data_IF_503706222790
#
_entry.id   IF_503706222790
#
_cell.length_a   1.000
_cell.length_b   1.000
_cell.length_c   1.000
_cell.angle_alpha   90.00
_cell.angle_beta   90.00
_cell.angle_gamma   90.00
#
_symmetry.space_group_name_H-M   'P 1'
#
loop_
_entity.id
_entity.type
_entity.pdbx_description
1 polymer ?
#
# COMPACT_ATOMS: atom_id res chain seq x y z
N UNK A 1 -47.45 8.84 -45.34
CA UNK A 1 -46.05 7.91 -45.65
C UNK A 1 -44.94 9.24 -45.39
N UNK A 2 -44.26 8.99 -44.62
CA UNK A 2 -42.71 9.28 -44.59
C UNK A 2 -41.78 8.65 -43.78
N UNK A 3 -40.95 7.60 -44.72
CA UNK A 3 -39.86 6.82 -44.16
C UNK A 3 -38.48 7.49 -44.90
N UNK A 4 -37.95 7.76 -43.80
CA UNK A 4 -36.49 8.22 -43.86
C UNK A 4 -35.73 8.08 -41.92
N UNK A 5 -34.92 7.38 -41.66
CA UNK A 5 -34.45 7.09 -40.38
C UNK A 5 -33.11 7.95 -40.39
N UNK A 6 -32.55 9.17 -40.04
CA UNK A 6 -31.43 9.99 -39.81
C UNK A 6 -30.39 8.88 -38.78
N UNK A 7 -29.21 8.67 -39.20
CA UNK A 7 -28.58 7.56 -38.36
C UNK A 7 -27.27 8.33 -38.29
N UNK A 8 -26.85 8.40 -36.99
CA UNK A 8 -25.18 8.81 -37.03
C UNK A 8 -24.66 7.89 -36.13
N UNK A 9 -23.93 7.93 -36.60
CA UNK A 9 -22.46 6.83 -36.12
C UNK A 9 -22.29 7.21 -34.71
N UNK A 10 -22.12 6.18 -34.39
CA UNK A 10 -21.79 6.05 -32.55
C UNK A 10 -20.00 5.79 -32.96
N UNK A 11 -19.50 7.05 -32.77
CA UNK A 11 -17.42 6.55 -32.55
C UNK A 11 -17.62 6.42 -31.15
N UNK A 12 -16.96 5.48 -31.44
CA UNK A 12 -16.47 4.43 -30.02
C UNK A 12 -15.09 5.04 -29.88
N UNK A 13 -15.45 6.48 -28.94
CA UNK A 13 -13.86 6.82 -28.59
C UNK A 13 -13.57 5.70 -27.25
N UNK A 14 -12.89 4.68 -27.31
CA UNK A 14 -12.37 4.04 -25.55
C UNK A 14 -11.44 5.36 -25.26
N UNK A 15 -11.62 5.92 -24.10
CA UNK A 15 -10.75 6.28 -23.32
C UNK A 15 -10.58 5.48 -22.38
N UNK A 16 -8.90 5.61 -22.16
CA UNK A 16 -8.13 4.46 -21.21
C UNK A 16 -8.38 4.71 -19.95
N UNK A 17 -9.38 4.52 -19.15
CA UNK A 17 -9.88 5.50 -17.76
C UNK A 17 -10.55 4.56 -17.01
N UNK A 18 -10.94 3.43 -17.19
CA UNK A 18 -11.67 2.17 -16.64
C UNK A 18 -10.67 1.37 -16.31
N UNK A 19 -10.13 1.56 -15.49
CA UNK A 19 -8.97 0.10 -14.21
C UNK A 19 -10.10 0.45 -13.09
N UNK A 20 -11.24 0.96 -13.27
CA UNK A 20 -12.26 0.79 -11.72
C UNK A 20 -11.10 -0.15 -11.01
N UNK A 21 -10.83 -0.25 -9.93
CA UNK A 21 -9.94 -1.15 -8.89
C UNK A 21 -11.37 -2.08 -8.65
N UNK A 22 -11.54 -3.83 -9.44
CA UNK A 22 -12.65 -4.29 -9.18
C UNK A 22 -12.74 -4.63 -7.57
N UNK A 23 -13.65 -4.13 -6.94
CA UNK A 23 -13.97 -4.90 -5.74
C UNK A 23 -13.84 -6.22 -5.42
N UNK A 24 -13.13 -6.91 -4.79
CA UNK A 24 -12.72 -8.22 -4.93
C UNK A 24 -14.20 -8.75 -4.39
N UNK A 25 -14.37 -10.28 -4.89
CA UNK A 25 -15.45 -10.89 -4.39
C UNK A 25 -15.03 -11.49 -3.33
N UNK A 26 -15.91 -11.35 -2.13
CA UNK A 26 -15.78 -11.31 -0.35
C UNK A 26 -16.03 -13.05 -0.51
N UNK A 27 -16.09 -13.91 -1.59
CA UNK A 27 -16.58 -14.68 -1.34
C UNK A 27 -15.16 -15.87 -1.87
N UNK A 28 -14.72 -15.07 -2.51
CA UNK A 28 -12.91 -15.55 -3.07
C UNK A 28 -11.91 -15.24 -2.07
N UNK A 29 -11.72 -14.20 -1.62
CA UNK A 29 -10.61 -13.75 -0.85
C UNK A 29 -10.70 -13.17 0.67
N UNK A 30 -10.03 -13.08 1.32
CA UNK A 30 -10.05 -12.54 2.92
C UNK A 30 -10.02 -11.16 2.67
N UNK A 31 -10.86 -10.87 3.44
CA UNK A 31 -10.71 -9.07 3.53
C UNK A 31 -9.87 -8.41 4.60
N UNK A 32 -9.17 -9.52 4.90
CA UNK A 32 -7.81 -9.37 6.22
C UNK A 32 -6.49 -9.06 5.17
N UNK A 33 -6.22 -9.97 4.95
CA UNK A 33 -4.72 -10.33 4.42
C UNK A 33 -4.44 -10.20 2.55
N UNK A 34 -5.92 -10.32 2.01
CA UNK A 34 -6.22 -10.62 0.77
C UNK A 34 -6.18 -11.84 -0.50
N UNK A 35 -5.45 -11.85 0.09
CA UNK A 35 -5.24 -13.70 -0.48
C UNK A 35 -6.13 -14.43 -0.67
N UNK A 36 -6.41 -15.74 -1.50
CA UNK A 36 -7.42 -16.42 -1.49
C UNK A 36 -7.83 -17.25 -0.24
N UNK A 37 -9.35 -17.41 -0.26
CA UNK A 37 -9.82 -18.52 1.68
C UNK A 37 -8.74 -19.70 1.41
N UNK A 38 -8.94 -20.10 0.43
CA UNK A 38 -8.00 -21.09 0.19
C UNK A 38 -6.84 -21.59 1.08
N UNK A 39 -5.89 -20.26 0.77
CA UNK A 39 -4.49 -19.54 1.64
C UNK A 39 -4.25 -18.78 2.53
N UNK A 40 -4.99 -18.58 3.07
CA UNK A 40 -5.76 -17.35 3.77
C UNK A 40 -4.48 -17.81 5.01
N UNK A 41 -3.84 -16.55 5.03
CA UNK A 41 -2.76 -16.32 6.31
C UNK A 41 -2.54 -16.08 7.45
N UNK A 42 -4.32 -15.46 7.92
CA UNK A 42 -4.17 -14.64 8.85
C UNK A 42 -4.54 -15.18 10.12
N UNK A 43 -5.03 -16.77 10.01
CA UNK A 43 -4.90 -17.38 11.02
C UNK A 43 -3.18 -18.23 11.91
N UNK A 44 -2.44 -17.48 11.04
CA UNK A 44 -0.90 -18.05 11.52
C UNK A 44 0.00 -16.99 11.34
N UNK A 45 -0.72 -15.87 11.29
CA UNK A 45 0.29 -14.34 11.43
C UNK A 45 0.40 -14.32 12.83
N UNK A 46 2.32 -13.94 13.07
CA UNK A 46 2.53 -13.81 14.36
C UNK A 46 2.18 -12.59 15.06
N UNK A 47 2.21 -11.96 16.20
CA UNK A 47 2.39 -10.67 16.90
C UNK A 47 3.63 -10.92 17.07
N UNK A 48 4.05 -9.94 16.44
CA UNK A 48 5.77 -9.41 16.83
C UNK A 48 5.89 -8.00 17.28
N UNK A 49 6.31 -7.53 18.74
CA UNK A 49 6.32 -6.77 19.45
C UNK A 49 7.79 -5.94 18.96
N UNK A 50 7.73 -4.89 19.27
CA UNK A 50 8.50 -4.10 18.84
C UNK A 50 8.49 -3.00 19.38
N UNK A 51 10.21 -2.42 19.43
CA UNK A 51 10.82 -0.95 20.27
C UNK A 51 10.41 0.14 19.35
N UNK A 52 10.90 0.21 18.28
CA UNK A 52 11.05 0.53 17.62
C UNK A 52 9.14 1.00 16.50
N UNK A 53 8.90 2.30 16.07
CA UNK A 53 7.69 2.26 15.69
C UNK A 53 8.13 2.42 14.05
N UNK A 54 7.29 1.15 13.20
CA UNK A 54 7.41 0.98 11.66
C UNK A 54 6.36 1.92 10.81
N UNK A 55 7.16 2.69 10.14
CA UNK A 55 5.76 3.45 9.00
C UNK A 55 6.45 2.54 8.00
N UNK A 56 5.32 2.43 7.35
CA UNK A 56 5.30 2.08 5.53
C UNK A 56 4.78 2.35 4.69
N UNK A 57 5.79 3.06 4.07
CA UNK A 57 5.41 3.46 3.16
C UNK A 57 4.80 3.02 1.87
N UNK A 58 3.73 3.22 1.20
CA UNK A 58 3.29 1.76 0.19
C UNK A 58 2.54 3.09 -0.97
N UNK A 59 2.88 2.50 -1.83
CA UNK A 59 2.20 3.38 -3.26
C UNK A 59 0.93 3.13 -3.10
N UNK A 60 -0.53 3.84 -3.33
CA UNK A 60 -1.85 3.94 -3.11
C UNK A 60 -2.44 3.00 -4.30
N UNK A 61 -1.65 2.84 -5.44
CA UNK A 61 -1.82 1.50 -6.19
C UNK A 61 -1.68 0.32 -5.74
N UNK A 62 -1.03 0.37 -5.00
CA UNK A 62 -0.70 -1.30 -3.90
C UNK A 62 -1.29 -1.15 -2.88
N UNK A 63 -2.09 -0.53 -2.61
CA UNK A 63 -3.23 -0.78 -1.63
C UNK A 63 -4.16 -1.90 -1.74
N UNK A 64 -4.56 -2.15 -3.01
CA UNK A 64 -5.05 -3.74 -3.26
C UNK A 64 -4.34 -4.64 -3.50
N UNK A 65 -2.42 -5.13 -3.89
CA UNK A 65 -2.37 -5.91 -4.37
C UNK A 65 -1.96 -7.13 -3.37
N UNK A 66 -1.59 -8.31 -3.77
CA UNK A 66 -1.48 -9.48 -3.45
C UNK A 66 -0.34 -9.95 -2.65
N UNK A 67 0.46 -8.95 -3.55
CA UNK A 67 2.04 -9.22 -3.49
C UNK A 67 2.09 -8.21 -2.02
N UNK A 68 0.95 -7.44 -1.48
CA UNK A 68 1.45 -6.28 -0.38
C UNK A 68 1.76 -7.22 0.78
N UNK A 69 2.91 -7.82 0.96
CA UNK A 69 3.18 -7.94 2.33
C UNK A 69 3.74 -6.66 3.56
N UNK A 70 3.99 -5.40 2.39
CA UNK A 70 2.97 -4.49 3.81
C UNK A 70 2.18 -4.04 4.77
N UNK A 71 1.33 -4.96 4.08
CA UNK A 71 0.06 -5.47 4.86
C UNK A 71 -0.04 -6.14 5.38
N UNK A 72 0.86 -7.82 5.60
CA UNK A 72 1.32 -8.54 6.53
C UNK A 72 1.92 -8.05 7.40
N UNK A 73 3.14 -7.16 7.41
CA UNK A 73 3.73 -6.24 8.73
C UNK A 73 2.54 -6.18 9.83
N UNK A 74 1.91 -4.83 9.22
CA UNK A 74 0.98 -4.19 9.74
C UNK A 74 -0.14 -4.88 10.61
N UNK A 75 -0.41 -5.74 9.98
CA UNK A 75 -1.17 -6.91 10.55
C UNK A 75 -0.59 -7.76 11.89
N UNK A 76 0.82 -7.93 11.31
CA UNK A 76 1.32 -8.88 12.87
C UNK A 76 2.37 -7.99 13.60
N UNK A 77 2.25 -6.82 13.54
CA UNK A 77 3.27 -5.54 13.62
C UNK A 77 2.59 -4.50 15.00
N UNK A 78 2.18 -4.66 16.09
CA UNK A 78 1.35 -3.31 16.65
C UNK A 78 1.56 -2.37 16.80
N UNK A 79 3.20 -1.88 16.99
CA UNK A 79 3.47 -0.67 16.89
C UNK A 79 4.23 -0.43 15.04
N UNK A 80 3.02 -0.77 14.12
CA UNK A 80 3.45 -0.49 12.71
C UNK A 80 2.25 0.57 12.49
N UNK A 81 2.13 1.01 11.04
CA UNK A 81 1.47 1.72 10.29
C UNK A 81 1.28 1.74 8.68
N UNK A 82 0.84 1.81 7.73
CA UNK A 82 1.01 1.53 6.47
C UNK A 82 0.13 3.10 5.97
N UNK A 83 1.26 4.12 5.67
CA UNK A 83 1.46 5.42 5.02
C UNK A 83 1.14 5.38 3.45
N UNK A 84 0.41 5.86 2.84
CA UNK A 84 -0.26 5.77 1.49
C UNK A 84 0.26 7.09 0.83
N UNK A 85 0.90 6.68 0.19
CA UNK A 85 1.69 8.14 -1.08
C UNK A 85 1.73 7.55 -2.68
N UNK A 86 2.10 8.60 -3.25
CA UNK A 86 2.00 8.90 -4.74
C UNK A 86 0.66 8.87 -5.09
N UNK A 87 -0.39 9.27 -4.50
CA UNK A 87 -1.86 9.99 -5.38
C UNK A 87 -1.82 11.40 -5.52
N UNK A 88 -0.79 12.21 -5.36
CA UNK A 88 -1.07 13.58 -5.89
C UNK A 88 -2.22 13.86 -5.06
N UNK A 89 -2.29 15.34 -5.67
CA UNK A 89 -3.98 15.74 -4.82
C UNK A 89 -5.16 15.27 -5.66
N UNK A 90 -5.19 14.73 -6.57
CA UNK A 90 -6.00 13.44 -7.18
C UNK A 90 -6.86 12.65 -6.76
N UNK A 91 -6.32 12.28 -4.87
CA UNK A 91 -6.86 11.05 -4.44
C UNK A 91 -7.14 12.04 -3.21
N UNK A 92 -7.13 13.05 -3.06
CA UNK A 92 -8.00 13.51 -1.71
C UNK A 92 -6.92 13.02 -0.23
N UNK A 93 -5.84 12.74 -0.55
CA UNK A 93 -5.19 12.23 0.32
C UNK A 93 -4.26 13.25 0.89
N UNK A 94 -4.28 13.65 2.18
CA UNK A 94 -3.64 14.29 3.07
C UNK A 94 -1.78 14.24 2.60
N UNK A 95 -1.11 15.36 2.08
CA UNK A 95 0.37 14.99 2.15
C UNK A 95 0.91 14.14 3.18
N UNK A 96 1.46 13.13 2.79
CA UNK A 96 2.42 12.87 3.78
C UNK A 96 3.04 14.10 4.70
N UNK A 97 2.55 13.69 5.93
CA UNK A 97 4.17 15.17 6.99
C UNK A 97 5.36 14.54 6.56
N UNK A 98 5.95 15.31 6.45
CA UNK A 98 7.53 15.91 6.10
C UNK A 98 7.78 15.44 8.10
N UNK A 99 6.93 15.98 8.86
CA UNK A 99 8.00 15.88 9.83
C UNK A 99 8.00 14.76 10.93
N UNK A 100 6.92 13.36 10.25
CA UNK A 100 6.99 12.45 10.46
C UNK A 100 8.36 11.74 10.10
N UNK A 101 9.16 12.05 8.80
CA UNK A 101 10.49 11.47 8.37
C UNK A 101 11.71 12.44 9.10
N UNK A 102 11.33 13.31 9.22
CA UNK A 102 12.48 14.56 10.20
C UNK A 102 12.65 14.04 11.74
N UNK A 103 11.72 13.45 12.28
CA UNK A 103 11.51 13.13 13.56
C UNK A 103 13.06 12.68 13.97
N UNK A 104 13.53 13.09 14.89
CA UNK A 104 14.89 12.57 15.29
C UNK A 104 14.79 10.98 15.76
N UNK A 105 15.65 9.92 15.59
CA UNK A 105 15.86 9.16 16.20
C UNK A 105 14.73 7.99 15.06
N UNK A 106 14.42 9.02 13.94
CA UNK A 106 14.25 8.12 12.27
C UNK A 106 15.25 7.43 11.58
N UNK A 107 14.96 6.25 11.33
CA UNK A 107 15.77 5.59 9.92
C UNK A 107 14.95 4.81 8.80
N UNK A 108 15.42 5.27 7.95
CA UNK A 108 15.03 5.16 6.45
C UNK A 108 15.38 3.15 6.46
N UNK A 109 14.46 2.54 5.87
CA UNK A 109 14.93 0.95 5.71
C UNK A 109 14.37 1.07 3.83
N UNK A 110 15.59 0.68 3.24
CA UNK A 110 15.36 0.23 1.44
C UNK A 110 15.84 -0.86 1.07
N UNK A 111 15.53 -1.80 0.17
CA UNK A 111 15.95 -2.77 -0.52
C UNK A 111 17.76 -2.75 -1.01
N UNK A 112 18.40 -1.94 -1.52
CA UNK A 112 19.44 -1.37 -2.19
C UNK A 112 20.21 -0.46 -1.06
N UNK A 113 19.99 -0.47 0.33
CA UNK A 113 21.21 0.19 1.44
C UNK A 113 22.56 -0.78 0.84
N UNK A 114 23.46 -0.71 0.23
CA UNK A 114 25.00 -0.74 0.06
C UNK A 114 25.53 -0.02 0.90
N UNK A 115 25.94 0.18 2.49
CA UNK A 115 26.64 0.12 3.04
C UNK A 115 26.36 0.92 4.42
N UNK A 116 25.10 0.85 4.68
CA UNK A 116 24.67 1.38 5.97
C UNK A 116 24.23 0.43 7.15
N UNK A 117 25.39 -0.34 7.54
CA UNK A 117 25.25 -1.28 8.78
C UNK A 117 25.07 -0.51 9.88
N UNK A 118 23.78 -0.28 10.52
CA UNK A 118 23.65 0.20 11.99
C UNK A 118 25.00 0.19 12.83
N UNK A 119 25.70 0.58 13.24
CA UNK A 119 26.49 0.23 14.23
C UNK A 119 25.92 -0.36 15.33
N UNK A 120 26.50 -1.75 15.94
CA UNK A 120 25.94 -2.30 17.20
C UNK A 120 26.20 -1.15 18.27
N UNK A 121 26.89 -0.26 18.45
CA UNK A 121 26.89 0.67 19.37
C UNK A 121 25.90 1.93 19.42
N UNK A 122 25.15 2.07 18.03
CA UNK A 122 24.52 2.80 17.61
C UNK A 122 23.29 3.02 18.55
N UNK A 123 22.96 3.69 19.23
CA UNK A 123 21.02 3.93 19.90
C UNK A 123 20.26 3.55 18.94
N UNK A 124 19.59 2.59 18.67
CA UNK A 124 18.59 1.79 18.03
C UNK A 124 17.41 2.72 17.85
N UNK A 125 17.36 2.97 16.40
CA UNK A 125 16.04 4.12 15.87
C UNK A 125 14.69 3.74 16.89
N UNK A 126 14.13 4.96 17.15
CA UNK A 126 12.75 4.94 17.64
C UNK A 126 11.81 4.81 16.24
N UNK A 127 12.04 4.90 15.20
CA UNK A 127 11.45 4.96 14.19
C UNK A 127 11.75 4.36 12.96
N UNK A 128 11.84 3.30 12.37
CA UNK A 128 11.64 3.15 10.98
C UNK A 128 11.05 3.15 10.12
N UNK A 129 11.54 3.86 8.86
CA UNK A 129 10.25 4.62 7.45
C UNK A 129 10.87 3.42 6.95
N UNK A 130 10.00 2.33 6.39
CA UNK A 130 10.25 1.45 4.63
C UNK A 130 10.04 1.89 3.97
N UNK A 131 10.16 1.99 2.95
CA UNK A 131 10.74 2.32 1.54
C UNK A 131 10.03 1.35 0.95
N UNK A 132 8.71 0.99 0.13
CA UNK A 132 8.36 -0.05 -1.17
C UNK A 132 8.13 -1.17 -0.28
N UNK A 133 6.73 -0.79 0.80
CA UNK A 133 6.30 -1.96 1.58
C UNK A 133 5.53 -2.88 0.50
N UNK A 134 5.79 -2.83 -0.43
CA UNK A 134 4.71 -3.46 -1.84
C UNK A 134 3.88 -4.90 -1.54
#
# INVERSE_FOLDING_TARGET
>A
MPNSPFTPSTTNSSTKEERITRSRDHNSHCLICYLRLEICICPILPTVQTRAEFLILRHIREAGRRSNTGRLVALSMPNSQIVSCGGGDRIGLSPFDDELLSARGTCLLWPDGTGMTLDMDQTPPDRVVVLDGT
#
